data_IF_538814051240
#
_entry.id   IF_538814051240
#
_cell.length_a   1.000
_cell.length_b   1.000
_cell.length_c   1.000
_cell.angle_alpha   90.00
_cell.angle_beta   90.00
_cell.angle_gamma   90.00
#
_symmetry.space_group_name_H-M   'P 1'
#
loop_
_entity.id
_entity.type
_entity.pdbx_description
1 polymer ?
#
# COMPACT_ATOMS: atom_id res chain seq x y z
N UNK A 1 2.64 10.57 -18.71
CA UNK A 1 3.15 10.99 -17.81
C UNK A 1 3.04 9.48 -16.56
N UNK A 2 4.38 9.23 -15.81
CA UNK A 2 4.00 8.57 -14.68
C UNK A 2 3.76 9.14 -13.14
N UNK A 3 2.92 8.67 -12.55
CA UNK A 3 2.92 9.19 -11.46
C UNK A 3 2.50 8.22 -10.49
N UNK A 4 3.58 8.12 -9.07
CA UNK A 4 3.26 7.10 -8.37
C UNK A 4 2.81 7.71 -7.01
N UNK A 5 2.17 7.04 -6.33
CA UNK A 5 1.12 6.97 -5.32
C UNK A 5 1.85 7.17 -4.10
N UNK A 6 1.69 7.38 -2.76
CA UNK A 6 2.12 6.49 -1.47
C UNK A 6 1.05 5.83 -1.14
N UNK A 7 1.13 5.57 0.16
CA UNK A 7 -0.35 4.68 0.88
C UNK A 7 -1.50 5.30 0.85
N UNK A 8 -2.30 4.15 0.26
CA UNK A 8 -4.05 5.06 0.35
C UNK A 8 -4.71 4.43 1.46
N UNK A 9 -4.46 3.47 1.71
CA UNK A 9 -5.35 2.86 3.17
C UNK A 9 -6.81 2.71 3.12
N UNK A 10 -7.24 2.26 2.03
CA UNK A 10 -8.44 2.44 2.06
C UNK A 10 -9.38 3.81 1.77
N UNK A 11 -8.32 5.02 1.56
CA UNK A 11 -9.42 6.29 1.15
C UNK A 11 -9.03 6.55 -0.05
N UNK A 12 -10.72 5.92 -0.51
CA UNK A 12 -10.66 5.83 -1.88
C UNK A 12 -11.52 7.39 -2.45
N UNK A 13 -11.95 7.77 -1.94
CA UNK A 13 -12.63 9.36 -2.04
C UNK A 13 -11.45 10.13 -2.60
N UNK A 14 -10.41 9.95 -1.28
CA UNK A 14 -9.17 11.07 -1.67
C UNK A 14 -8.19 10.37 -2.73
N UNK A 15 -8.30 9.30 -2.88
CA UNK A 15 -7.69 8.83 -4.19
C UNK A 15 -8.04 9.43 -5.54
N UNK A 16 -9.24 9.24 -5.52
CA UNK A 16 -10.53 9.81 -6.49
C UNK A 16 -10.57 11.12 -6.44
N UNK A 17 -10.35 12.06 -5.91
CA UNK A 17 -10.04 13.20 -6.20
C UNK A 17 -8.92 13.74 -6.06
N UNK A 18 -7.51 12.75 -5.85
CA UNK A 18 -5.90 13.08 -6.23
C UNK A 18 -5.86 13.15 -8.16
N UNK A 19 -6.83 11.63 -8.73
CA UNK A 19 -6.93 11.38 -9.64
C UNK A 19 -7.51 12.32 -10.65
N UNK A 20 -8.33 13.21 -10.34
CA UNK A 20 -8.98 13.96 -10.84
C UNK A 20 -8.16 14.95 -11.19
N UNK A 21 -7.30 15.34 -10.08
CA UNK A 21 -6.48 16.26 -10.36
C UNK A 21 -5.11 16.45 -11.27
N UNK A 22 -5.16 14.88 -11.69
CA UNK A 22 -3.87 14.95 -12.53
C UNK A 22 -4.17 14.57 -14.32
N UNK A 23 -3.23 15.30 -15.22
CA UNK A 23 -3.82 15.31 -16.07
C UNK A 23 -3.08 14.10 -17.11
N UNK A 24 -4.58 13.60 -17.94
CA UNK A 24 -4.12 12.59 -19.56
C UNK A 24 -2.82 12.83 -19.84
N UNK A 25 -2.23 11.96 -20.91
CA UNK A 25 -2.34 10.75 -20.39
C UNK A 25 -1.32 10.38 -19.17
N UNK A 26 -1.75 9.46 -18.23
CA UNK A 26 -1.36 8.92 -16.96
C UNK A 26 -0.81 7.66 -16.91
N UNK A 27 -0.19 6.85 -16.38
CA UNK A 27 0.19 5.20 -15.77
C UNK A 27 0.53 6.02 -14.31
N UNK A 28 -0.20 4.86 -13.59
CA UNK A 28 -0.32 4.51 -12.32
C UNK A 28 0.81 3.67 -11.68
N UNK A 29 1.70 3.50 -10.14
CA UNK A 29 2.13 2.89 -9.82
C UNK A 29 1.87 3.11 -8.45
N UNK A 30 1.93 2.16 -7.68
CA UNK A 30 1.44 2.55 -5.90
C UNK A 30 2.50 1.60 -5.45
N UNK A 31 2.89 2.11 -4.34
CA UNK A 31 3.95 1.97 -3.67
C UNK A 31 3.26 0.46 -2.48
N UNK A 32 2.25 0.08 -2.61
CA UNK A 32 2.03 -0.83 -1.94
C UNK A 32 0.82 -0.05 -0.81
N UNK A 33 -0.22 -0.59 0.27
CA UNK A 33 -0.39 -0.27 1.38
C UNK A 33 -1.94 0.49 0.79
N UNK A 34 -2.62 -0.35 -0.01
CA UNK A 34 -3.86 0.07 -0.74
C UNK A 34 -4.80 -0.29 0.43
N UNK A 35 -5.00 -0.71 1.28
CA UNK A 35 -5.66 -1.54 2.52
C UNK A 35 -5.74 -1.29 3.67
N UNK A 36 -6.68 -1.80 4.41
CA UNK A 36 -6.53 -1.58 5.92
C UNK A 36 -7.01 0.05 6.14
N UNK A 37 -7.11 0.20 7.31
CA UNK A 37 -7.41 1.86 8.40
C UNK A 37 -8.67 2.24 7.61
N UNK A 38 -9.05 2.23 6.56
CA UNK A 38 -9.72 3.29 5.92
C UNK A 38 -10.66 2.17 5.38
N UNK A 39 -12.06 3.03 5.05
CA UNK A 39 -13.48 1.75 4.71
C UNK A 39 -13.42 1.44 3.26
N UNK A 40 -12.63 2.10 2.47
CA UNK A 40 -12.93 1.56 0.60
C UNK A 40 -11.76 0.22 0.53
N UNK A 41 -11.50 -0.17 1.06
CA UNK A 41 -10.25 -1.00 0.56
C UNK A 41 -10.34 -2.10 -0.32
N UNK A 42 -11.30 -2.23 -0.56
CA UNK A 42 -12.38 -3.46 -1.94
C UNK A 42 -12.39 -2.78 -2.93
N UNK A 43 -12.65 -0.92 -2.61
CA UNK A 43 -12.91 0.15 -4.13
C UNK A 43 -11.30 0.28 -4.15
N UNK A 44 -10.50 0.56 -3.75
CA UNK A 44 -9.02 1.04 -3.57
C UNK A 44 -8.72 -0.48 -4.56
N UNK A 45 -8.74 -1.74 -4.19
CA UNK A 45 -7.77 -2.76 -5.23
C UNK A 45 -8.75 -2.91 -6.29
N UNK A 46 -10.07 -2.46 -6.43
CA UNK A 46 -10.81 -2.51 -7.70
C UNK A 46 -10.55 -1.79 -8.35
N UNK A 47 -10.05 -0.61 -8.27
CA UNK A 47 -9.49 0.42 -8.69
C UNK A 47 -8.17 0.38 -9.56
N UNK A 48 -7.28 -0.26 -8.57
CA UNK A 48 -5.61 -0.73 -9.12
C UNK A 48 -6.00 -1.82 -10.32
N UNK A 49 -7.08 -2.89 -10.39
CA UNK A 49 -6.62 -3.78 -11.21
C UNK A 49 -7.54 -3.12 -12.36
N UNK A 50 -8.70 -2.66 -12.09
CA UNK A 50 -9.11 -2.52 -13.23
C UNK A 50 -8.86 -1.17 -14.08
N UNK A 51 -7.69 -0.37 -13.51
CA UNK A 51 -6.94 0.67 -14.41
C UNK A 51 -5.63 -0.06 -14.81
N UNK A 52 -5.69 -1.60 -14.73
CA UNK A 52 -4.13 -1.86 -14.63
C UNK A 52 -3.22 -0.61 -14.33
N UNK A 53 -2.85 -0.49 -12.95
CA UNK A 53 -2.06 0.02 -12.21
C UNK A 53 -0.69 -0.97 -11.79
N UNK A 54 0.24 -0.19 -12.21
CA UNK A 54 1.32 -1.07 -11.28
C UNK A 54 1.51 -1.22 -9.82
N UNK A 55 2.02 -1.91 -8.86
CA UNK A 55 1.60 -1.99 -7.81
C UNK A 55 2.85 -2.53 -7.20
N UNK A 56 3.78 -2.81 -6.00
CA UNK A 56 4.48 -3.59 -5.47
C UNK A 56 3.49 -3.87 -4.10
N UNK A 57 3.93 -4.74 -3.79
CA UNK A 57 3.56 -5.49 -2.36
C UNK A 57 3.62 -4.91 -1.25
N UNK A 58 2.78 -4.24 -0.23
CA UNK A 58 2.82 -3.53 1.12
C UNK A 58 2.75 -4.91 2.27
N UNK A 59 2.87 -4.34 3.42
CA UNK A 59 3.06 -5.24 4.40
C UNK A 59 1.46 -5.41 4.71
N UNK A 60 0.75 -4.33 4.64
CA UNK A 60 -0.95 -4.32 4.78
C UNK A 60 -1.69 -5.96 3.58
N UNK A 61 -1.20 -6.05 2.38
CA UNK A 61 -1.41 -6.95 1.08
C UNK A 61 -0.65 -8.15 1.79
N UNK A 62 0.51 -8.12 2.37
CA UNK A 62 1.02 -9.79 2.91
C UNK A 62 0.06 -10.04 4.32
N UNK A 63 -0.30 -8.88 5.00
CA UNK A 63 -1.22 -9.64 6.10
C UNK A 63 -2.78 -9.96 5.68
N UNK A 64 -3.21 -9.65 4.56
CA UNK A 64 -4.17 -10.07 3.88
C UNK A 64 -3.76 -11.16 2.72
N UNK A 65 -2.97 -11.87 2.37
CA UNK A 65 -2.56 -12.50 2.05
C UNK A 65 -2.98 -13.77 3.16
N UNK A 66 -1.67 -13.82 4.33
CA UNK A 66 -1.55 -14.42 5.26
C UNK A 66 -2.92 -15.14 6.43
N UNK A 67 -3.21 -13.78 6.67
CA UNK A 67 -4.70 -13.92 7.20
C UNK A 67 -5.79 -13.75 6.90
N UNK A 68 -6.15 -13.14 5.76
CA UNK A 68 -7.64 -14.12 4.74
C UNK A 68 -7.56 -14.90 4.10
N UNK A 69 -6.46 -15.66 3.57
CA UNK A 69 -7.05 -17.04 3.91
C UNK A 69 -7.32 -18.15 5.20
N UNK A 70 -6.70 -17.94 6.08
CA UNK A 70 -7.10 -17.96 7.40
C UNK A 70 -8.77 -17.69 7.71
N UNK A 71 -9.00 -16.45 7.43
CA UNK A 71 -10.38 -16.25 7.71
C UNK A 71 -11.35 -16.66 7.10
N UNK A 72 -10.94 -17.23 5.25
CA UNK A 72 -11.55 -17.89 4.34
C UNK A 72 -11.82 -19.59 4.94
N UNK A 73 -10.77 -20.49 5.62
CA UNK A 73 -10.90 -21.10 6.12
C UNK A 73 -11.55 -21.53 7.14
N UNK A 74 -11.48 -20.14 7.90
CA UNK A 74 -12.54 -20.51 9.55
C UNK A 74 -13.41 -19.72 9.12
N UNK A 75 -14.76 -19.50 8.29
CA UNK A 75 -15.61 -18.53 8.55
C UNK A 75 -16.49 -18.33 9.92
N UNK A 76 -16.62 -19.41 10.99
CA UNK A 76 -17.61 -19.82 11.44
C UNK A 76 -16.96 -19.72 13.18
N UNK A 77 -15.50 -19.50 12.70
CA UNK A 77 -14.53 -19.04 13.97
C UNK A 77 -13.74 -18.19 14.33
N UNK A 78 -14.05 -17.07 14.03
CA UNK A 78 -13.29 -15.80 13.95
C UNK A 78 -12.20 -15.75 15.49
N UNK A 79 -12.60 -16.80 16.18
CA UNK A 79 -11.95 -16.38 17.65
C UNK A 79 -10.25 -17.09 17.75
N UNK A 80 -10.07 -17.22 16.36
CA UNK A 80 -7.79 -17.53 16.16
C UNK A 80 -7.28 -15.92 16.68
N UNK A 81 -6.20 -16.59 17.18
CA UNK A 81 -5.28 -15.59 17.83
C UNK A 81 -4.75 -14.60 16.33
N UNK A 82 -4.07 -15.30 15.25
CA UNK A 82 -3.35 -15.31 14.05
C UNK A 82 -4.25 -14.09 13.77
N UNK A 83 -5.79 -14.19 13.24
CA UNK A 83 -6.21 -13.21 12.67
C UNK A 83 -6.45 -11.87 13.75
N UNK A 84 -6.50 -11.69 15.01
CA UNK A 84 -6.74 -10.86 15.52
C UNK A 84 -5.21 -9.95 15.24
N UNK A 85 -4.27 -10.10 14.66
CA UNK A 85 -2.93 -9.41 14.99
C UNK A 85 -3.70 -8.40 13.67
N UNK A 86 -4.05 -9.17 12.55
CA UNK A 86 -4.23 -8.50 10.96
C UNK A 86 -5.63 -7.36 11.11
N UNK A 87 -6.78 -7.68 11.95
CA UNK A 87 -8.06 -7.05 12.40
C UNK A 87 -7.58 -5.62 13.16
N UNK A 88 -6.60 -5.85 14.00
CA UNK A 88 -6.39 -4.62 15.09
C UNK A 88 -4.80 -3.61 14.12
N UNK A 89 -4.73 -4.22 12.99
CA UNK A 89 -3.98 -3.39 12.13
C UNK A 89 -4.48 -2.12 11.15
N UNK A 90 -6.20 -2.65 11.49
CA UNK A 90 -7.06 -1.93 10.01
C UNK A 90 -7.27 -3.07 9.53
N UNK A 91 -6.92 -4.73 9.43
CA UNK A 91 -8.24 -5.52 8.58
C UNK A 91 -9.52 -5.27 9.04
N UNK A 92 -10.04 -5.30 9.94
CA UNK A 92 -10.99 -5.66 10.11
C UNK A 92 -12.11 -4.21 9.20
N UNK A 93 -11.16 -3.01 8.85
CA UNK A 93 -11.59 -2.27 8.14
C UNK A 93 -12.10 -2.87 6.51
N UNK A 94 -11.29 -3.68 5.81
CA UNK A 94 -10.65 -4.46 4.77
C UNK A 94 -12.16 -5.44 4.88
N UNK A 95 -11.86 -6.11 5.48
CA UNK A 95 -13.08 -6.72 5.80
C UNK A 95 -14.27 -6.78 5.82
N UNK A 96 -15.10 -5.44 6.51
CA UNK A 96 -15.84 -4.49 6.64
C UNK A 96 -16.02 -4.17 5.51
N UNK A 97 -15.64 -3.47 4.21
CA UNK A 97 -15.96 -3.37 3.13
C UNK A 97 -15.98 -4.13 1.95
N UNK A 98 -15.60 -5.86 2.82
CA UNK A 98 -16.43 -6.93 1.43
C UNK A 98 -17.46 -7.46 2.25
N UNK A 99 -18.00 -6.50 3.52
CA UNK A 99 -19.38 -6.85 4.07
C UNK A 99 -19.00 -8.54 4.33
N UNK A 100 -17.98 -8.67 5.18
CA UNK A 100 -17.73 -10.50 4.88
C UNK A 100 -17.94 -10.56 6.94
N UNK A 101 -17.81 -9.36 7.81
CA UNK A 101 -17.73 -9.23 9.10
C UNK A 101 -18.79 -8.41 9.25
N UNK A 102 -19.58 -8.72 10.52
CA UNK A 102 -20.47 -7.27 10.98
C UNK A 102 -19.81 -7.71 12.77
N UNK A 103 -19.99 -6.43 13.27
CA UNK A 103 -20.12 -5.30 15.00
C UNK A 103 -21.20 -5.66 15.56
N UNK A 104 -20.99 -6.70 16.67
CA UNK A 104 -22.31 -6.86 17.16
C UNK A 104 -21.48 -6.87 19.01
N UNK A 105 -22.34 -6.05 19.76
CA UNK A 105 -21.66 -6.16 21.22
C UNK A 105 -19.96 -5.99 21.40
N UNK A 106 -19.83 -5.47 20.08
CA UNK A 106 -17.61 -5.18 20.33
C UNK A 106 -17.39 -6.55 20.03
N UNK A 107 -17.70 -7.57 19.32
CA UNK A 107 -17.55 -9.11 18.59
C UNK A 107 -17.24 -8.71 17.66
N UNK A 108 -16.46 -9.08 16.79
CA UNK A 108 -16.30 -9.04 15.04
C UNK A 108 -17.04 -10.51 15.42
N UNK A 109 -17.95 -10.94 13.79
CA UNK A 109 -18.73 -11.81 13.51
C UNK A 109 -18.67 -12.11 12.13
N UNK A 110 -18.83 -13.42 11.38
CA UNK A 110 -18.81 -13.76 10.42
C UNK A 110 -20.66 -13.02 10.16
N UNK A 111 -20.53 -12.31 8.98
CA UNK A 111 -22.12 -11.49 8.65
C UNK A 111 -22.60 -12.49 8.39
N UNK A 112 -22.31 -13.90 7.55
CA UNK A 112 -23.34 -14.53 6.69
C UNK A 112 -23.59 -14.45 5.21
N UNK A 113 -23.11 -13.29 5.05
CA UNK A 113 -23.16 -12.24 3.61
C UNK A 113 -21.55 -13.00 2.71
N UNK A 114 -21.79 -13.57 1.66
CA UNK A 114 -20.95 -14.34 1.16
C UNK A 114 -20.97 -13.42 -0.31
N UNK A 115 -21.61 -12.44 -0.54
CA UNK A 115 -21.83 -11.77 -1.86
C UNK A 115 -20.19 -11.61 -2.27
N UNK A 116 -19.81 -11.03 -1.41
CA UNK A 116 -18.29 -10.52 -1.98
C UNK A 116 -17.27 -11.92 -1.58
N UNK A 117 -17.57 -12.73 -1.16
CA UNK A 117 -16.67 -14.07 -0.19
C UNK A 117 -15.48 -14.15 -1.40
N UNK A 118 -16.22 -14.37 -2.86
CA UNK A 118 -15.54 -14.64 -4.07
C UNK A 118 -14.36 -14.04 -4.96
N UNK A 119 -14.62 -12.51 -4.34
CA UNK A 119 -14.24 -11.33 -4.83
C UNK A 119 -13.28 -11.49 -4.04
N UNK A 120 -13.30 -11.67 -2.81
CA UNK A 120 -12.02 -11.44 -1.90
C UNK A 120 -11.13 -12.12 -1.69
N UNK A 121 -11.34 -14.15 -2.21
CA UNK A 121 -10.67 -14.48 -2.38
C UNK A 121 -9.39 -14.35 -3.92
N UNK A 122 -10.70 -14.06 -5.09
CA UNK A 122 -9.76 -13.32 -5.88
C UNK A 122 -8.96 -12.39 -5.97
N UNK A 123 -9.11 -11.50 -5.18
CA UNK A 123 -7.96 -10.08 -4.96
C UNK A 123 -7.23 -10.70 -3.81
N UNK A 124 -6.86 -11.73 -2.90
CA UNK A 124 -5.88 -12.19 -2.20
C UNK A 124 -4.89 -13.07 -3.86
N UNK A 125 -5.50 -13.80 -4.32
CA UNK A 125 -4.76 -14.26 -5.75
C UNK A 125 -4.12 -13.28 -6.47
N UNK A 126 -4.91 -12.06 -6.78
CA UNK A 126 -4.02 -11.24 -7.49
C UNK A 126 -2.96 -10.51 -6.32
N UNK A 127 -3.32 -10.02 -4.92
CA UNK A 127 -1.91 -9.66 -4.37
C UNK A 127 -0.83 -10.57 -4.33
N UNK A 128 -0.82 -11.78 -4.51
CA UNK A 128 -0.20 -12.96 -4.23
C UNK A 128 1.04 -12.58 -5.18
N UNK A 129 0.41 -11.59 -6.53
CA UNK A 129 1.36 -11.45 -7.83
C UNK A 129 1.94 -10.18 -7.76
N UNK A 130 1.84 -9.78 -6.89
CA UNK A 130 2.53 -7.72 -6.99
C UNK A 130 3.79 -8.57 -6.37
N UNK A 131 5.11 -7.56 -7.50
CA UNK A 131 6.18 -7.26 -6.74
C UNK A 131 6.41 -6.88 -5.44
N UNK A 132 7.69 -7.14 -5.11
CA UNK A 132 7.99 -6.39 -3.83
C UNK A 132 8.94 -4.81 -4.58
N UNK A 133 9.39 -5.28 -5.67
CA UNK A 133 9.81 -3.85 -6.09
C UNK A 133 9.10 -3.77 -7.27
N UNK A 134 9.26 -2.06 -8.29
CA UNK A 134 9.30 -1.75 -9.84
C UNK A 134 10.50 -1.28 -10.32
N UNK A 135 11.17 -1.58 -10.97
CA UNK A 135 12.25 -0.89 -11.54
C UNK A 135 11.58 -0.13 -12.66
N UNK A 136 12.27 1.47 -12.86
CA UNK A 136 12.00 1.90 -14.33
C UNK A 136 12.88 2.60 -14.94
N UNK A 137 12.60 2.17 -16.47
CA UNK A 137 13.59 2.27 -17.42
C UNK A 137 13.27 4.19 -17.50
N UNK A 138 14.31 4.79 -16.08
CA UNK A 138 14.32 6.42 -16.15
C UNK A 138 15.14 6.58 -15.19
N UNK A 139 15.83 7.57 -15.13
CA UNK A 139 17.07 7.80 -13.89
C UNK A 139 16.38 9.29 -13.35
N UNK A 140 16.78 9.53 -11.93
CA UNK A 140 16.51 10.66 -11.40
C UNK A 140 18.17 10.71 -10.73
N UNK A 141 18.43 12.55 -10.58
CA UNK A 141 20.10 12.22 -10.06
C UNK A 141 20.34 11.33 -10.38
N UNK A 142 20.70 10.96 -11.47
CA UNK A 142 22.22 9.97 -12.35
C UNK A 142 21.74 8.28 -11.98
N UNK A 143 21.03 7.99 -10.75
CA UNK A 143 20.07 6.51 -10.28
C UNK A 143 19.01 6.27 -10.58
N UNK A 144 19.00 5.30 -11.26
CA UNK A 144 18.18 4.29 -11.28
C UNK A 144 16.58 4.64 -10.33
N UNK A 145 15.50 4.47 -11.57
CA UNK A 145 14.45 4.61 -10.23
C UNK A 145 13.68 3.26 -9.96
N UNK A 146 14.12 3.33 -8.55
CA UNK A 146 12.95 2.12 -8.04
C UNK A 146 11.99 2.15 -7.02
N UNK A 147 10.58 1.79 -7.16
CA UNK A 147 9.72 1.76 -6.70
C UNK A 147 9.39 0.74 -5.26
N UNK A 148 9.19 0.90 -4.40
CA UNK A 148 9.27 -0.21 -3.67
C UNK A 148 8.03 0.09 -2.27
N UNK A 149 7.57 -1.02 -1.21
CA UNK A 149 6.89 -0.52 -0.57
C UNK A 149 7.47 0.41 0.62
N UNK A 150 8.48 -0.20 1.14
CA UNK A 150 9.44 0.37 2.45
C UNK A 150 10.84 0.63 1.03
N UNK A 151 11.71 1.25 2.16
CA UNK A 151 13.27 1.34 1.53
C UNK A 151 14.07 0.57 1.78
N UNK A 152 14.50 -0.25 -0.35
CA UNK A 152 15.63 -1.19 -0.07
C UNK A 152 16.72 -0.60 -0.25
N UNK A 153 17.08 0.61 -0.61
CA UNK A 153 18.14 1.30 -1.10
C UNK A 153 19.36 0.34 -0.14
N UNK A 154 19.57 0.31 1.20
CA UNK A 154 20.26 -0.32 1.64
C UNK A 154 20.38 -1.74 1.39
N UNK A 155 19.77 -2.60 0.63
CA UNK A 155 19.94 -3.61 0.76
C UNK A 155 19.89 -4.06 -0.97
N UNK A 156 19.87 -3.22 -1.54
CA UNK A 156 19.69 -3.22 -2.81
C UNK A 156 20.78 -4.36 -3.98
N UNK A 157 21.56 -4.11 -3.57
CA UNK A 157 22.78 -4.76 -4.02
C UNK A 157 22.70 -6.44 -3.97
N UNK A 158 21.50 -6.92 -2.94
CA UNK A 158 20.72 -8.00 -2.62
C UNK A 158 20.23 -8.87 -2.87
N UNK A 159 19.56 -8.07 -4.19
CA UNK A 159 18.01 -8.08 -4.45
C UNK A 159 17.97 -9.51 -5.26
N UNK A 160 19.55 -10.19 -5.82
CA UNK A 160 19.18 -11.05 -6.40
C UNK A 160 20.00 -12.21 -5.81
N UNK A 161 20.49 -11.80 -4.26
CA UNK A 161 21.03 -13.01 -3.38
C UNK A 161 19.95 -14.15 -3.00
N UNK A 162 20.12 -15.37 -3.91
CA UNK A 162 19.23 -16.32 -3.10
C UNK A 162 19.22 -16.53 -1.29
N UNK A 163 20.24 -16.83 -1.07
CA UNK A 163 20.48 -16.82 0.43
C UNK A 163 20.21 -15.90 1.14
N UNK A 164 19.61 -14.66 0.88
CA UNK A 164 19.13 -13.24 1.48
C UNK A 164 17.84 -13.50 1.08
N UNK A 165 17.17 -13.65 0.02
CA UNK A 165 15.40 -13.78 -0.17
C UNK A 165 14.75 -13.58 0.45
N UNK A 166 14.78 -14.49 2.04
CA UNK A 166 13.77 -13.90 2.84
C UNK A 166 14.36 -12.74 3.59
N UNK A 167 15.22 -12.54 4.28
CA UNK A 167 15.55 -10.87 4.56
C UNK A 167 15.24 -9.84 3.68
N UNK A 168 15.71 -9.98 2.29
CA UNK A 168 15.19 -9.32 1.49
C UNK A 168 13.75 -8.17 1.32
N UNK A 169 13.00 -9.71 1.36
CA UNK A 169 11.43 -9.45 1.54
C UNK A 169 11.17 -8.65 2.68
N UNK A 170 11.79 -9.35 4.34
CA UNK A 170 11.19 -8.76 5.04
C UNK A 170 12.01 -7.49 5.47
N UNK A 171 12.59 -6.81 4.55
CA UNK A 171 13.06 -5.49 3.89
C UNK A 171 12.52 -4.62 3.31
N UNK A 172 11.88 -5.33 2.71
CA UNK A 172 10.81 -4.38 1.32
C UNK A 172 9.68 -4.20 1.99
N UNK A 173 9.23 -4.82 3.16
CA UNK A 173 7.89 -4.75 3.64
C UNK A 173 7.57 -3.73 4.62
N UNK A 174 8.82 -4.84 5.80
CA UNK A 174 8.51 -4.01 7.06
C UNK A 174 9.51 -3.27 7.91
N UNK A 175 11.23 -2.63 6.96
CA UNK A 175 11.95 -1.70 7.50
C UNK A 175 11.89 -0.28 7.42
N UNK A 176 11.92 0.15 8.27
CA UNK A 176 11.69 1.91 8.94
C UNK A 176 13.20 2.34 8.90
N UNK A 177 14.39 1.84 8.19
CA UNK A 177 15.66 2.82 7.94
C UNK A 177 15.51 3.46 7.19
N UNK A 178 16.20 4.99 7.11
CA UNK A 178 16.78 5.81 5.86
C UNK A 178 17.61 5.42 5.21
N UNK A 179 17.24 5.83 3.82
CA UNK A 179 18.68 5.56 2.53
C UNK A 179 19.59 5.98 3.36
N UNK A 180 20.79 5.22 2.92
CA UNK A 180 22.12 5.97 2.80
C UNK A 180 22.25 6.33 2.02
N UNK A 181 23.40 7.54 2.16
CA UNK A 181 23.63 8.31 0.96
C UNK A 181 23.89 7.93 -0.31
N UNK A 182 24.75 6.62 -0.26
CA UNK A 182 25.79 6.07 -1.03
C UNK A 182 24.97 4.62 -1.80
N UNK A 183 24.00 5.59 -2.59
CA UNK A 183 22.43 3.91 -3.05
C UNK A 183 22.83 4.67 -4.80
N UNK A 184 22.87 3.21 -5.56
CA UNK A 184 23.14 2.97 -6.84
C UNK A 184 21.70 3.64 -7.33
N UNK A 185 20.50 3.58 -6.44
CA UNK A 185 19.32 3.78 -7.13
C UNK A 185 18.71 5.02 -6.47
N UNK A 186 17.71 5.60 -7.02
CA UNK A 186 16.38 6.77 -6.03
C UNK A 186 15.36 5.39 -5.78
N UNK A 187 15.15 5.82 -4.69
CA UNK A 187 14.45 4.70 -4.27
C UNK A 187 12.94 5.79 -3.93
N UNK A 188 11.44 5.09 -4.64
CA UNK A 188 10.54 6.08 -3.87
C UNK A 188 9.68 4.87 -3.24
N UNK A 189 9.04 5.75 -2.14
CA UNK A 189 8.73 4.19 -1.26
C UNK A 189 7.54 5.11 -0.19
N UNK A 190 7.09 4.03 0.51
CA UNK A 190 6.24 4.69 1.61
C UNK A 190 6.11 4.06 3.02
N UNK A 191 5.20 3.39 3.65
CA UNK A 191 5.82 2.53 4.86
C UNK A 191 5.29 3.34 5.71
N UNK A 192 6.40 4.55 6.09
CA UNK A 192 6.74 5.17 7.27
C UNK A 192 6.06 6.53 7.07
N UNK A 193 4.58 7.00 7.47
CA UNK A 193 4.14 8.00 7.55
C UNK A 193 5.28 9.17 7.96
N UNK A 194 5.30 10.89 7.08
CA UNK A 194 6.53 11.23 7.07
C UNK A 194 5.13 12.39 7.80
N UNK A 195 5.79 13.59 8.47
CA UNK A 195 4.78 14.44 8.98
C UNK A 195 5.08 15.22 8.08
N UNK A 196 3.87 16.33 7.76
CA UNK A 196 4.18 17.83 7.07
C UNK A 196 4.40 17.80 5.73
N UNK A 197 4.61 16.66 5.12
CA UNK A 197 4.70 16.09 3.51
C UNK A 197 5.33 15.18 3.11
N UNK A 198 5.60 14.94 2.25
CA UNK A 198 6.45 13.92 1.35
C UNK A 198 7.91 14.22 2.28
N UNK A 199 9.16 12.96 2.30
CA UNK A 199 10.27 13.19 2.25
C UNK A 199 11.02 12.89 1.19
N UNK A 200 11.89 14.05 0.83
CA UNK A 200 12.02 14.18 -0.90
C UNK A 200 13.88 14.92 -0.20
N UNK A 201 14.60 13.69 -0.48
CA UNK A 201 15.77 13.76 -0.79
C UNK A 201 16.65 13.44 -2.03
N UNK A 202 17.93 13.63 -2.25
CA UNK A 202 18.56 13.65 -3.44
C UNK A 202 18.84 12.35 -4.16
N UNK A 203 18.67 10.87 -2.87
CA UNK A 203 18.53 9.83 -3.42
C UNK A 203 17.74 8.92 -3.25
N UNK A 204 16.38 9.56 -2.62
CA UNK A 204 14.94 8.90 -2.25
C UNK A 204 13.51 9.68 -2.48
N UNK A 205 12.55 9.35 -1.90
CA UNK A 205 11.53 10.12 -2.05
C UNK A 205 10.54 8.86 -0.98
N UNK A 206 10.16 9.39 0.13
CA UNK A 206 9.48 9.22 0.33
C UNK A 206 8.08 9.46 0.73
N UNK A 207 6.89 9.09 0.00
CA UNK A 207 5.72 9.14 -0.11
C UNK A 207 4.19 9.22 0.55
N UNK A 208 4.71 8.23 2.00
CA UNK A 208 3.96 8.63 2.76
C UNK A 208 3.54 9.41 3.53
N UNK A 209 1.88 9.90 3.20
CA UNK A 209 2.09 11.39 3.90
C UNK A 209 0.49 10.93 5.11
N UNK A 210 0.64 9.62 5.26
CA UNK A 210 -0.54 9.09 6.47
C UNK A 210 -1.89 9.59 6.04
N UNK A 211 -2.53 9.39 4.92
CA UNK A 211 -3.74 9.35 4.39
C UNK A 211 -4.57 9.26 5.16
N UNK A 212 -4.64 7.83 6.06
CA UNK A 212 -5.53 7.47 6.89
C UNK A 212 -5.76 7.93 8.49
N UNK A 213 -4.58 8.77 8.79
CA UNK A 213 -4.15 9.72 10.10
C UNK A 213 -5.00 10.52 10.15
N UNK A 214 -5.36 10.74 11.19
CA UNK A 214 -6.93 11.90 11.04
C UNK A 214 -5.93 13.21 12.22
N UNK A 215 -4.81 13.68 11.96
CA UNK A 215 -4.28 14.18 12.48
C UNK A 215 -3.52 15.88 11.62
N UNK A 216 -3.24 16.96 12.13
CA UNK A 216 -2.58 18.24 11.66
C UNK A 216 -1.59 18.11 10.54
N UNK A 217 -0.66 17.37 11.15
CA UNK A 217 0.51 16.86 10.18
C UNK A 217 0.30 16.07 9.18
N UNK A 218 -0.45 14.80 9.20
CA UNK A 218 -0.90 13.79 8.32
C UNK A 218 -2.14 14.10 7.67
N UNK A 219 -2.61 13.05 7.32
CA UNK A 219 -3.54 12.88 6.44
C UNK A 219 -3.97 13.66 5.31
N UNK A 220 -2.77 13.61 4.42
CA UNK A 220 -2.75 13.75 3.17
C UNK A 220 -2.65 12.40 2.13
N UNK A 221 -2.81 12.34 0.90
CA UNK A 221 -2.66 11.31 -0.11
C UNK A 221 -1.53 11.99 -1.26
N UNK A 222 -0.64 11.67 -1.42
CA UNK A 222 0.40 12.54 -1.98
C UNK A 222 0.75 11.39 -3.40
N UNK A 223 1.21 12.40 -4.94
CA UNK A 223 1.64 11.57 -6.09
C UNK A 223 3.35 12.09 -6.13
N UNK A 224 3.84 11.71 -7.05
CA UNK A 224 5.11 12.14 -7.69
C UNK A 224 4.73 11.61 -9.15
N UNK A 225 5.03 12.83 -10.30
CA UNK A 225 5.05 12.27 -11.55
C UNK A 225 6.83 12.40 -11.69
N UNK A 226 6.97 11.07 -12.18
CA UNK A 226 8.21 10.84 -12.74
C UNK A 226 8.73 12.00 -13.90
N UNK A 227 8.07 12.41 -14.32
CA UNK A 227 8.77 12.75 -15.80
C UNK A 227 8.98 14.24 -15.77
N UNK A 228 8.29 14.76 -14.77
CA UNK A 228 8.36 16.23 -14.33
C UNK A 228 8.52 16.46 -12.91
N UNK A 229 9.11 15.71 -12.13
CA UNK A 229 9.49 15.30 -10.81
C UNK A 229 8.63 16.46 -9.85
N UNK A 230 7.55 16.67 -10.26
CA UNK A 230 6.27 17.15 -9.66
C UNK A 230 5.60 16.36 -8.04
N UNK A 231 5.14 16.88 -6.89
CA UNK A 231 4.70 16.27 -5.85
C UNK A 231 3.50 16.83 -5.55
N UNK A 232 2.33 16.51 -6.33
CA UNK A 232 0.76 16.67 -5.67
C UNK A 232 0.60 16.09 -4.47
N UNK A 233 -0.29 16.86 -3.57
CA UNK A 233 -0.74 15.99 -2.35
C UNK A 233 -2.17 16.78 -2.07
N UNK A 234 -2.77 15.96 -1.49
CA UNK A 234 -4.57 16.97 -1.20
C UNK A 234 -4.74 15.82 0.11
N UNK A 235 -5.61 16.94 0.92
CA UNK A 235 -6.01 16.36 2.15
C UNK A 235 -6.97 15.85 1.97
N UNK A 236 -6.94 14.53 2.90
CA UNK A 236 -7.98 13.21 3.06
C UNK A 236 -9.45 13.80 2.99
N UNK A 237 -9.97 13.03 2.05
CA UNK A 237 -11.79 13.57 1.62
C UNK A 237 -12.45 12.95 3.26
N UNK A 238 -13.44 14.09 3.48
CA UNK A 238 -13.97 13.54 5.15
C UNK A 238 -14.88 12.50 4.84
N UNK A 239 -15.19 12.11 3.95
CA UNK A 239 -15.99 10.56 3.67
C UNK A 239 -15.24 9.87 3.77
N UNK A 240 -13.82 9.40 3.80
CA UNK A 240 -12.92 8.52 3.77
C UNK A 240 -13.14 7.86 5.54
#
# INVERSE_FOLDING_TARGET
MRYVFGDVHGCFKTLIDLKNKIKEPYEFIFVGDLIDRGKYSKDVIKFVRENNCLCTLGNHEKMMIEHGEIFLKTLDNLATNYIHMWLNSGGKETLLSYNLIKIENARVLYSGDDTFLKQFEDDIKWLKTLPLYIQLDKKINDRDVVVSHSCISNVWNKKNDIDFADEFEEYALWHRDDALCDNEIFNIFGHTPTPFGVDLKEHYLNLDTGCYINDIDHGKLSTFCIDTQEVISINRNKED
#
